data_IF_886218652334
#
_entry.id   IF_886218652334
#
_cell.length_a   1.000
_cell.length_b   1.000
_cell.length_c   1.000
_cell.angle_alpha   90.00
_cell.angle_beta   90.00
_cell.angle_gamma   90.00
#
_symmetry.space_group_name_H-M   'P 1'
#
loop_
_entity.id
_entity.type
_entity.pdbx_description
1 polymer ?
#
# COMPACT_ATOMS: atom_id res chain seq x y z
N UNK A 1 3.76 2.72 -9.45
CA UNK A 1 2.96 1.85 -8.68
C UNK A 1 1.69 1.17 -9.38
N UNK A 2 0.96 1.37 -10.27
CA UNK A 2 -0.03 0.76 -11.13
C UNK A 2 0.67 -0.31 -11.62
N UNK A 3 1.92 -0.79 -12.36
CA UNK A 3 2.47 -1.27 -13.18
C UNK A 3 2.77 -2.80 -12.33
N UNK A 4 3.63 -2.43 -10.94
CA UNK A 4 3.73 -3.67 -10.09
C UNK A 4 2.57 -4.10 -9.78
N UNK A 5 1.32 -3.62 -9.34
CA UNK A 5 0.35 -4.24 -8.54
C UNK A 5 -0.69 -5.34 -9.68
N UNK A 6 -0.45 -4.59 -11.32
CA UNK A 6 -0.87 -5.33 -12.39
C UNK A 6 -0.27 -6.72 -12.47
N UNK A 7 1.18 -6.58 -12.59
CA UNK A 7 2.17 -7.93 -12.49
C UNK A 7 1.82 -8.59 -11.61
N UNK A 8 1.60 -8.55 -10.13
CA UNK A 8 1.27 -9.15 -9.31
C UNK A 8 -0.03 -9.75 -9.62
N UNK A 9 -1.36 -8.98 -9.80
CA UNK A 9 -2.89 -9.37 -10.68
C UNK A 9 -2.63 -10.51 -11.23
N UNK A 10 -1.69 -10.13 -12.69
CA UNK A 10 -1.60 -11.19 -13.73
C UNK A 10 -1.27 -12.55 -12.87
N UNK A 11 0.14 -12.56 -12.41
CA UNK A 11 0.87 -13.47 -11.72
C UNK A 11 0.44 -14.48 -11.01
N UNK A 12 -0.70 -13.79 -10.06
CA UNK A 12 -1.66 -14.68 -9.01
C UNK A 12 -2.86 -15.24 -10.11
N UNK A 13 -3.20 -14.73 -11.08
CA UNK A 13 -4.93 -14.83 -11.88
C UNK A 13 -4.32 -15.97 -12.71
N UNK A 14 -2.91 -15.95 -13.20
CA UNK A 14 -2.25 -17.48 -14.19
C UNK A 14 -1.94 -18.35 -13.09
N UNK A 15 -1.33 -18.29 -12.17
CA UNK A 15 -1.60 -18.95 -10.91
C UNK A 15 -2.85 -19.81 -10.22
N UNK A 16 -3.90 -19.12 -10.23
CA UNK A 16 -4.98 -19.74 -9.60
C UNK A 16 -5.52 -20.22 -11.11
N UNK A 17 -5.82 -19.67 -12.31
CA UNK A 17 -6.27 -20.29 -13.30
C UNK A 17 -5.24 -21.78 -13.94
N UNK A 18 -4.23 -21.80 -14.11
CA UNK A 18 -3.45 -22.93 -13.48
C UNK A 18 -3.69 -24.16 -12.63
N UNK A 19 -3.94 -23.49 -11.36
CA UNK A 19 -4.55 -24.60 -10.33
C UNK A 19 -6.24 -25.21 -10.51
N UNK A 20 -6.90 -24.09 -11.12
CA UNK A 20 -8.36 -24.58 -11.05
C UNK A 20 -8.24 -25.65 -12.48
N UNK A 21 -7.74 -24.95 -13.40
CA UNK A 21 -7.82 -26.26 -14.92
C UNK A 21 -6.91 -27.86 -14.36
N UNK A 22 -5.75 -27.47 -13.35
CA UNK A 22 -5.21 -29.10 -13.23
C UNK A 22 -5.99 -29.32 -12.19
N UNK A 23 -6.68 -29.06 -11.39
CA UNK A 23 -7.90 -29.23 -9.91
C UNK A 23 -9.08 -30.16 -10.89
N UNK A 24 -9.27 -30.10 -11.91
CA UNK A 24 -10.54 -30.23 -12.41
C UNK A 24 -10.87 -31.56 -13.33
N UNK A 25 -10.09 -33.20 -13.04
CA UNK A 25 -9.66 -33.90 -13.97
C UNK A 25 -8.49 -35.12 -13.24
N UNK A 26 -9.16 -35.69 -11.81
CA UNK A 26 -9.45 -36.99 -11.39
C UNK A 26 -10.75 -37.15 -10.64
N UNK A 27 -11.35 -37.75 -11.41
CA UNK A 27 -12.83 -38.51 -10.79
C UNK A 27 -11.92 -39.81 -9.67
N UNK A 28 -11.82 -39.80 -8.68
CA UNK A 28 -10.96 -40.86 -7.66
C UNK A 28 -12.17 -41.85 -8.56
N UNK A 29 -11.87 -42.56 -9.32
CA UNK A 29 -12.49 -44.07 -9.07
C UNK A 29 -12.24 -45.06 -8.22
N UNK A 30 -12.67 -44.75 -6.92
CA UNK A 30 -12.46 -45.79 -6.10
C UNK A 30 -13.41 -46.97 -6.25
N UNK A 31 -12.50 -47.93 -7.10
CA UNK A 31 -13.48 -49.39 -7.43
C UNK A 31 -12.24 -50.51 -6.74
N UNK A 32 -13.38 -50.89 -5.53
CA UNK A 32 -12.54 -51.92 -4.55
C UNK A 32 -10.98 -51.86 -4.19
N UNK A 33 -11.24 -52.45 -2.83
CA UNK A 33 -10.61 -52.70 -1.76
C UNK A 33 -9.22 -52.07 -1.16
N UNK A 34 -8.40 -50.81 -2.39
CA UNK A 34 -7.02 -50.77 -2.16
C UNK A 34 -7.03 -49.41 -1.71
N UNK A 35 -5.99 -49.15 -0.76
CA UNK A 35 -6.39 -47.65 -0.42
C UNK A 35 -5.58 -47.07 -1.20
N UNK A 36 -5.62 -45.98 -1.70
CA UNK A 36 -5.48 -44.95 -2.91
C UNK A 36 -3.90 -44.48 -2.54
N UNK A 37 -3.24 -44.77 -3.01
CA UNK A 37 -1.42 -43.92 -2.87
C UNK A 37 -1.93 -42.70 -3.03
N UNK A 38 -1.51 -42.03 -1.74
CA UNK A 38 -1.59 -40.53 -1.75
C UNK A 38 -1.35 -39.35 -3.20
N UNK A 39 -2.45 -39.26 -3.56
CA UNK A 39 -2.45 -37.87 -5.30
C UNK A 39 -1.40 -37.17 -4.50
N UNK A 40 -0.70 -37.10 -5.17
CA UNK A 40 0.86 -36.30 -5.26
C UNK A 40 0.43 -35.01 -5.52
N UNK A 41 -0.28 -34.16 -5.48
CA UNK A 41 -0.14 -32.79 -6.23
C UNK A 41 1.29 -32.59 -6.77
N UNK A 42 1.31 -32.57 -8.58
CA UNK A 42 2.23 -32.12 -9.32
C UNK A 42 2.97 -31.06 -9.08
N UNK A 43 2.07 -30.32 -8.71
CA UNK A 43 2.94 -29.10 -8.33
C UNK A 43 3.63 -28.88 -7.21
N UNK A 44 5.11 -28.84 -7.22
CA UNK A 44 5.96 -28.47 -6.16
C UNK A 44 5.72 -27.69 -5.16
N UNK A 45 5.34 -27.43 -3.73
CA UNK A 45 5.02 -26.71 -2.79
C UNK A 45 6.05 -25.98 -2.68
N UNK A 46 7.66 -25.69 -3.35
CA UNK A 46 8.20 -24.57 -3.76
C UNK A 46 8.13 -23.46 -4.49
N UNK A 47 7.26 -23.36 -5.52
CA UNK A 47 7.15 -22.99 -6.33
C UNK A 47 6.41 -21.69 -6.07
N UNK A 48 5.24 -21.70 -5.28
CA UNK A 48 4.15 -20.53 -4.54
C UNK A 48 5.17 -19.83 -3.72
N UNK A 49 5.90 -20.55 -2.75
CA UNK A 49 7.48 -19.22 -1.86
C UNK A 49 8.02 -18.71 -2.39
N UNK A 50 8.90 -19.26 -4.32
CA UNK A 50 9.20 -18.69 -4.87
C UNK A 50 9.29 -17.64 -5.59
N UNK A 51 7.78 -17.44 -6.19
CA UNK A 51 6.86 -16.38 -6.26
C UNK A 51 6.48 -14.80 -5.67
N UNK A 52 6.72 -15.53 -4.49
CA UNK A 52 5.94 -14.62 -3.10
C UNK A 52 7.63 -13.98 -2.78
N UNK A 53 8.73 -14.53 -2.69
CA UNK A 53 9.70 -13.79 -2.35
C UNK A 53 10.51 -13.07 -3.26
N UNK A 54 9.88 -13.51 -5.02
CA UNK A 54 10.55 -12.51 -5.76
C UNK A 54 9.42 -10.92 -6.02
N UNK A 55 8.79 -11.31 -5.99
CA UNK A 55 7.37 -10.23 -5.37
C UNK A 55 7.82 -9.16 -4.16
N UNK A 56 8.45 -9.64 -3.35
CA UNK A 56 8.49 -9.17 -2.27
C UNK A 56 9.46 -7.97 -2.12
N UNK A 57 10.47 -9.09 -3.19
CA UNK A 57 12.15 -8.37 -3.28
C UNK A 57 11.84 -6.95 -3.96
N UNK A 58 10.75 -7.47 -5.36
CA UNK A 58 10.38 -6.30 -6.12
C UNK A 58 9.82 -5.17 -5.13
N UNK A 59 8.87 -5.54 -4.25
CA UNK A 59 8.10 -4.52 -3.28
C UNK A 59 9.26 -3.87 -2.59
N UNK A 60 10.29 -4.48 -1.73
CA UNK A 60 10.78 -3.71 -0.85
C UNK A 60 12.57 -2.68 -2.05
N UNK A 61 12.51 -3.06 -2.86
CA UNK A 61 13.40 -2.22 -3.89
C UNK A 61 12.55 -0.87 -4.49
N UNK A 62 10.92 -0.99 -4.90
CA UNK A 62 10.37 0.11 -5.35
C UNK A 62 10.10 0.72 -3.67
N UNK A 63 9.80 0.41 -2.68
CA UNK A 63 9.64 1.09 -1.49
C UNK A 63 10.77 2.01 -1.01
N UNK A 64 12.09 1.27 -1.07
CA UNK A 64 13.12 2.00 -0.60
C UNK A 64 13.39 2.99 -2.06
N UNK A 65 13.38 3.02 -3.41
CA UNK A 65 13.52 3.47 -4.55
C UNK A 65 13.14 4.49 -4.34
N UNK A 66 11.43 4.80 -4.35
CA UNK A 66 10.54 5.72 -4.69
C UNK A 66 9.64 5.89 -3.77
N UNK A 67 9.42 5.52 -2.63
CA UNK A 67 8.61 5.66 -1.51
C UNK A 67 9.13 6.64 -0.62
N UNK A 68 10.45 5.88 0.22
CA UNK A 68 11.03 6.17 1.15
C UNK A 68 11.84 7.72 0.89
N UNK A 69 12.25 8.02 -0.45
CA UNK A 69 12.63 9.68 -1.07
C UNK A 69 11.41 10.34 -1.05
N UNK A 70 9.85 9.70 -1.21
CA UNK A 70 8.97 10.92 -2.12
C UNK A 70 8.61 10.94 -0.32
N UNK A 71 8.27 10.34 0.53
CA UNK A 71 7.95 10.73 1.96
C UNK A 71 9.13 11.16 2.58
N UNK A 72 10.74 11.20 2.42
CA UNK A 72 11.31 12.17 2.44
C UNK A 72 11.47 13.66 2.42
N UNK A 73 11.10 13.63 0.93
CA UNK A 73 11.11 15.10 0.53
C UNK A 73 9.44 15.76 1.24
N UNK A 74 8.98 15.36 1.27
CA UNK A 74 7.32 15.83 1.66
C UNK A 74 7.41 16.36 3.39
N UNK A 75 8.02 15.58 4.38
CA UNK A 75 8.64 15.87 5.63
C UNK A 75 9.61 16.64 5.62
N UNK A 76 10.31 16.83 4.83
CA UNK A 76 11.54 17.98 4.35
C UNK A 76 10.99 19.75 4.91
N UNK A 77 11.38 20.05 6.12
CA UNK A 77 10.14 21.36 6.37
C UNK A 77 10.75 22.60 4.95
N UNK A 78 9.57 23.68 4.74
CA UNK A 78 9.52 24.12 3.63
C UNK A 78 11.07 25.43 4.43
N UNK A 79 11.57 25.18 2.97
CA UNK A 79 12.46 26.13 3.26
C UNK A 79 12.38 27.68 3.59
N UNK A 80 13.16 28.13 5.22
CA UNK A 80 12.88 29.49 5.60
C UNK A 80 13.39 30.44 4.90
N UNK A 81 12.55 30.53 3.46
CA UNK A 81 12.82 31.67 2.66
C UNK A 81 11.60 33.23 2.66
N UNK A 82 11.73 34.42 2.38
CA UNK A 82 11.17 35.62 2.78
C UNK A 82 9.53 35.41 2.11
N UNK A 83 9.52 34.24 0.80
CA UNK A 83 8.33 34.30 -0.14
C UNK A 83 7.28 33.09 0.49
N UNK A 84 7.82 32.28 1.51
CA UNK A 84 6.62 31.32 2.37
C UNK A 84 5.76 32.16 3.16
N UNK A 85 4.55 31.62 2.58
CA UNK A 85 3.51 32.58 3.42
C UNK A 85 2.92 31.17 4.33
N UNK A 86 3.16 31.59 6.18
CA UNK A 86 2.65 30.65 6.47
C UNK A 86 1.23 30.64 6.69
N UNK A 87 0.54 29.29 6.87
CA UNK A 87 -0.85 30.01 6.43
C UNK A 87 -1.53 28.87 8.05
N UNK A 88 -2.25 29.52 8.71
CA UNK A 88 -2.90 28.31 9.96
C UNK A 88 -4.15 28.02 9.51
N UNK A 89 -4.63 26.66 9.38
CA UNK A 89 -5.54 25.81 9.36
C UNK A 89 -6.39 25.03 10.38
N UNK A 90 -6.96 25.73 11.15
CA UNK A 90 -7.53 24.64 12.39
C UNK A 90 -8.96 23.57 11.09
N UNK A 91 -8.89 22.24 11.95
CA UNK A 91 -10.20 21.69 11.30
C UNK A 91 -11.32 21.42 12.55
N UNK A 92 -12.79 22.09 12.05
CA UNK A 92 -13.49 21.97 13.59
C UNK A 92 -14.47 20.85 12.83
N UNK A 93 -15.40 20.69 13.45
CA UNK A 93 -15.93 19.87 13.04
C UNK A 93 -17.64 20.11 11.59
N UNK A 94 -17.30 19.52 10.69
CA UNK A 94 -17.78 20.34 9.73
C UNK A 94 -17.60 21.75 9.36
N UNK A 95 -16.52 22.17 9.66
CA UNK A 95 -16.53 23.42 9.21
C UNK A 95 -14.35 23.64 9.03
N UNK A 96 -13.98 24.08 8.49
CA UNK A 96 -12.47 24.76 8.25
C UNK A 96 -12.12 25.46 8.26
N UNK A 97 -11.85 26.18 9.10
CA UNK A 97 -10.47 28.03 9.99
C UNK A 97 -9.85 28.17 8.98
N UNK A 98 -9.53 28.96 8.09
CA UNK A 98 -8.23 29.28 7.51
C UNK A 98 -7.71 30.71 7.75
N UNK A 99 -6.65 31.24 8.53
CA UNK A 99 -5.87 32.42 8.74
C UNK A 99 -4.95 32.42 7.88
N UNK A 100 -4.73 33.56 7.37
CA UNK A 100 -3.58 34.04 6.44
C UNK A 100 -2.58 34.97 7.71
N UNK A 101 -1.77 35.09 7.70
CA UNK A 101 -1.32 36.46 8.52
C UNK A 101 -0.98 37.42 8.15
N UNK A 102 -0.37 38.56 8.54
CA UNK A 102 -0.33 39.87 8.62
C UNK A 102 0.69 40.75 7.32
N UNK A 103 0.31 41.31 6.65
CA UNK A 103 1.87 42.03 5.70
C UNK A 103 2.99 41.70 6.67
N UNK A 104 2.97 41.51 8.01
CA UNK A 104 4.31 41.53 8.67
C UNK A 104 4.70 39.84 8.33
N UNK A 105 4.18 39.12 8.24
CA UNK A 105 4.23 37.81 7.66
C UNK A 105 3.93 36.82 9.43
N UNK A 106 3.22 37.59 10.47
CA UNK A 106 2.97 36.94 11.81
C UNK A 106 1.56 36.91 11.70
N UNK A 107 1.38 36.20 12.90
CA UNK A 107 0.07 36.17 13.28
C UNK A 107 -0.10 36.93 14.89
N UNK A 108 -1.41 37.39 14.84
CA UNK A 108 -1.64 37.88 15.88
C UNK A 108 -1.56 37.26 16.96
N UNK A 109 -1.54 37.84 18.41
CA UNK A 109 -1.92 36.77 19.39
C UNK A 109 -2.82 36.46 20.27
N UNK A 110 -3.61 35.63 19.68
CA UNK A 110 -4.48 34.92 20.36
C UNK A 110 -5.26 34.92 21.25
N UNK A 111 -6.16 34.91 22.52
CA UNK A 111 -6.29 34.43 23.69
C UNK A 111 -7.23 34.29 23.76
N UNK A 112 -7.53 32.71 23.91
CA UNK A 112 -8.99 32.12 23.92
C UNK A 112 -9.66 32.30 25.47
N UNK A 113 -9.01 32.84 26.57
CA UNK A 113 -9.40 33.51 27.73
C UNK A 113 -10.29 34.31 27.21
N UNK A 114 -10.26 34.93 26.29
CA UNK A 114 -11.10 36.41 26.06
C UNK A 114 -12.42 36.40 25.68
N UNK A 115 -12.95 34.25 24.85
CA UNK A 115 -14.16 34.01 24.30
C UNK A 115 -14.98 33.69 25.11
N UNK A 116 -15.79 34.36 25.53
CA UNK A 116 -17.04 34.28 26.11
C UNK A 116 -18.37 33.54 25.19
N UNK A 117 -18.92 31.99 25.82
CA UNK A 117 -19.38 31.69 24.96
C UNK A 117 -21.48 31.55 25.50
#
# INVERSE_FOLDING_TARGET
MHLLIAVIFIGWAIYYLIVLLSGVSKPSRVSGGDIPPASTSSIPIRLPWILVGLVALGEIALFIGKELPTWARLRAMPPESANVVHVRVVAEQYAWNIHYPGADGQFGRTAIDLVTQ
#
